data_IF_155643431534
#
_entry.id   IF_155643431534
#
_cell.length_a   1.000
_cell.length_b   1.000
_cell.length_c   1.000
_cell.angle_alpha   90.00
_cell.angle_beta   90.00
_cell.angle_gamma   90.00
#
_symmetry.space_group_name_H-M   'P 1'
#
loop_
_entity.id
_entity.type
_entity.pdbx_description
1 polymer ?
#
# COMPACT_ATOMS: atom_id res chain seq x y z
N UNK A 1 2.70 5.15 -15.33
CA UNK A 1 2.74 4.76 -14.27
C UNK A 1 2.60 3.11 -14.62
N UNK A 2 3.99 2.38 -14.04
CA UNK A 2 3.77 1.04 -14.45
C UNK A 2 3.27 -0.11 -13.13
N UNK A 3 2.98 0.99 -11.78
CA UNK A 3 2.24 0.56 -11.08
C UNK A 3 1.14 1.10 -10.47
N UNK A 4 0.42 1.52 -11.57
CA UNK A 4 -1.26 2.70 -11.05
C UNK A 4 -2.07 1.83 -10.06
N UNK A 5 -2.53 2.53 -9.10
CA UNK A 5 -3.75 1.37 -8.39
C UNK A 5 -5.16 1.64 -9.65
N UNK A 6 -5.61 0.33 -9.33
CA UNK A 6 -7.11 -0.50 -10.01
C UNK A 6 -7.84 0.41 -9.31
N UNK A 7 -8.66 0.49 -10.54
CA UNK A 7 -9.95 1.53 -9.93
C UNK A 7 -10.88 0.55 -9.68
N UNK A 8 -11.63 0.74 -8.63
CA UNK A 8 -12.42 -0.01 -7.99
C UNK A 8 -11.65 -1.64 -6.87
N UNK A 9 -10.33 -1.02 -7.01
CA UNK A 9 -9.80 -2.61 -6.91
C UNK A 9 -9.55 -2.64 -4.80
N UNK A 10 -8.97 -3.24 -4.63
CA UNK A 10 -8.31 -3.77 -3.18
C UNK A 10 -6.85 -3.45 -3.00
N UNK A 11 -6.27 -2.09 -2.64
CA UNK A 11 -5.27 -1.51 -2.76
C UNK A 11 -4.55 -1.60 -1.00
N UNK A 12 -3.06 -2.44 -0.71
CA UNK A 12 -2.71 -2.37 0.57
C UNK A 12 -1.37 -1.55 0.64
N UNK A 13 -1.23 -0.61 1.69
CA UNK A 13 0.43 -0.37 1.98
C UNK A 13 0.63 -1.14 3.30
N UNK A 14 1.96 -1.46 2.89
CA UNK A 14 2.61 -2.75 4.41
C UNK A 14 3.12 -1.55 4.71
N UNK A 15 3.34 -1.15 6.10
CA UNK A 15 4.39 -0.18 6.53
C UNK A 15 3.70 1.09 6.33
N UNK A 16 2.54 1.34 6.41
CA UNK A 16 2.20 2.91 5.21
C UNK A 16 1.92 4.25 6.97
N UNK A 17 2.23 4.03 8.31
CA UNK A 17 2.03 4.53 9.03
C UNK A 17 3.14 5.52 9.02
N UNK A 18 4.04 5.64 8.33
CA UNK A 18 5.13 6.88 8.61
C UNK A 18 4.98 8.37 7.68
N UNK A 19 5.80 8.83 7.24
CA UNK A 19 5.60 10.02 6.67
C UNK A 19 5.11 9.65 5.13
N UNK A 20 5.76 9.15 4.42
CA UNK A 20 5.33 8.57 3.31
C UNK A 20 4.32 8.03 2.61
N UNK A 21 3.85 7.44 3.86
CA UNK A 21 2.88 6.43 3.63
C UNK A 21 1.53 7.17 3.99
N UNK A 22 1.59 8.06 5.08
CA UNK A 22 0.25 9.02 5.15
C UNK A 22 0.64 9.90 4.01
N UNK A 23 1.72 10.63 2.83
CA UNK A 23 1.36 11.22 1.80
C UNK A 23 1.28 10.22 0.35
N UNK A 24 1.24 9.48 0.84
CA UNK A 24 0.67 8.25 -0.40
C UNK A 24 -0.84 7.83 -0.07
N UNK A 25 -1.63 7.59 1.34
CA UNK A 25 -2.72 7.69 1.73
C UNK A 25 -3.58 9.31 1.49
N UNK A 26 -3.05 10.34 1.29
CA UNK A 26 -3.80 11.78 0.69
C UNK A 26 -3.70 11.71 -0.35
N UNK A 27 -2.47 11.00 -1.74
CA UNK A 27 -2.62 11.18 -2.78
C UNK A 27 -3.46 10.23 -3.13
N UNK A 28 -4.08 8.99 -3.07
CA UNK A 28 -5.14 7.77 -3.11
C UNK A 28 -6.12 8.94 -2.92
N UNK A 29 -6.73 9.46 -2.29
CA UNK A 29 -8.36 9.76 -1.56
C UNK A 29 -8.30 10.97 -2.81
N UNK A 30 -7.18 11.33 -3.55
CA UNK A 30 -7.57 12.80 -4.25
C UNK A 30 -7.11 12.14 -5.72
N UNK A 31 -6.73 11.13 -6.02
CA UNK A 31 -6.35 10.52 -7.24
C UNK A 31 -7.97 10.21 -8.12
N UNK A 32 -8.23 10.51 -9.62
CA UNK A 32 -9.53 9.94 -10.28
C UNK A 32 -9.79 9.15 -9.97
N UNK A 33 -8.75 8.16 -10.30
CA UNK A 33 -8.80 6.56 -10.42
C UNK A 33 -9.03 6.08 -9.02
N UNK A 34 -9.88 5.90 -8.09
CA UNK A 34 -9.61 5.28 -6.28
C UNK A 34 -9.90 3.81 -6.70
N UNK A 35 -9.20 3.17 -5.87
CA UNK A 35 -9.42 1.76 -4.89
C UNK A 35 -11.04 1.79 -4.45
N UNK A 36 -11.80 0.83 -4.40
CA UNK A 36 -12.62 0.55 -3.62
C UNK A 36 -12.06 0.54 -2.21
N UNK A 37 -11.31 -0.02 -1.54
CA UNK A 37 -10.60 -0.81 -0.83
C UNK A 37 -9.09 0.09 -0.28
N UNK A 38 -8.39 0.74 0.76
CA UNK A 38 -7.33 0.93 1.30
C UNK A 38 -7.05 0.54 2.50
N UNK A 39 -6.24 -0.29 2.70
CA UNK A 39 -5.61 -0.76 3.94
C UNK A 39 -4.44 -0.18 4.65
N UNK A 40 -3.87 0.01 5.31
CA UNK A 40 -3.00 0.90 6.23
C UNK A 40 -2.33 0.00 7.27
N UNK A 41 -1.28 -0.85 6.92
CA UNK A 41 -0.74 -1.25 7.99
C UNK A 41 0.79 -1.12 8.50
N UNK A 42 1.17 -0.91 9.77
CA UNK A 42 2.01 -1.23 10.63
C UNK A 42 2.43 -1.35 11.88
N UNK A 43 3.30 -1.94 12.56
CA UNK A 43 3.34 -3.03 13.29
C UNK A 43 3.39 -1.70 14.82
N UNK A 44 3.68 -0.37 14.42
CA UNK A 44 3.26 0.49 15.63
C UNK A 44 2.44 1.07 15.69
N UNK A 45 1.50 0.69 16.78
CA UNK A 45 0.18 1.54 17.01
C UNK A 45 0.62 2.71 17.15
N UNK A 46 1.06 3.31 17.80
CA UNK A 46 0.73 5.05 18.00
C UNK A 46 1.09 5.61 16.45
N UNK A 47 2.46 5.36 16.08
CA UNK A 47 2.21 5.54 14.30
C UNK A 47 0.53 5.40 13.89
N UNK A 48 0.07 4.49 13.83
CA UNK A 48 -1.09 3.89 12.93
C UNK A 48 -2.86 4.54 13.51
N UNK A 49 -2.39 5.35 14.78
CA UNK A 49 -3.35 6.11 15.64
C UNK A 49 -3.10 7.34 14.98
N UNK A 50 -2.07 7.93 15.19
CA UNK A 50 -1.38 9.63 14.53
C UNK A 50 -2.09 9.60 13.02
N UNK A 51 -1.82 8.86 12.74
CA UNK A 51 -2.12 8.56 11.43
C UNK A 51 -3.76 8.42 10.75
N UNK A 52 -4.44 7.48 11.64
CA UNK A 52 -6.23 7.38 12.08
C UNK A 52 -6.49 8.93 12.49
N UNK A 53 -5.90 9.67 13.12
CA UNK A 53 -6.40 11.20 13.63
C UNK A 53 -6.39 12.52 12.76
N UNK A 54 -5.03 12.02 11.91
CA UNK A 54 -4.97 13.02 10.78
C UNK A 54 -5.89 12.67 9.49
N UNK A 55 -6.17 11.59 9.05
CA UNK A 55 -6.94 11.09 8.06
C UNK A 55 -7.76 9.62 8.46
N UNK A 56 -8.73 10.10 9.40
CA UNK A 56 -10.22 9.06 9.64
C UNK A 56 -10.51 8.78 8.86
N UNK A 57 -11.02 7.45 8.86
CA UNK A 57 -11.90 6.41 8.23
C UNK A 57 -13.16 7.21 7.18
N UNK A 58 -13.82 8.09 8.10
CA UNK A 58 -14.39 8.76 7.63
C UNK A 58 -14.08 9.75 6.30
N UNK A 59 -12.92 10.00 6.45
CA UNK A 59 -12.33 10.72 5.28
C UNK A 59 -12.18 10.03 3.96
N UNK A 60 -11.52 8.71 3.93
CA UNK A 60 -11.87 7.89 3.24
C UNK A 60 -13.28 7.98 2.66
N UNK A 61 -14.41 7.63 3.26
CA UNK A 61 -15.84 7.42 3.10
C UNK A 61 -16.37 8.55 2.10
N UNK A 62 -15.94 9.94 2.17
CA UNK A 62 -16.09 11.40 1.47
C UNK A 62 -15.41 10.98 0.17
N UNK A 63 -14.50 10.34 0.06
CA UNK A 63 -14.16 10.16 -1.51
C UNK A 63 -14.02 9.38 -2.12
N UNK A 64 -15.13 8.02 -1.31
CA UNK A 64 -15.62 6.63 -2.31
C UNK A 64 -14.76 5.78 -1.66
N UNK A 65 -14.15 6.23 -0.54
CA UNK A 65 -12.94 4.54 -0.38
C UNK A 65 -13.00 4.17 1.18
N UNK A 66 -12.95 2.76 1.27
CA UNK A 66 -13.40 2.19 2.28
C UNK A 66 -11.89 1.91 3.04
N UNK A 67 -11.17 2.86 4.06
CA UNK A 67 -10.05 3.34 4.46
C UNK A 67 -10.29 2.37 5.52
N UNK A 68 -9.16 1.47 5.95
CA UNK A 68 -9.09 1.09 6.98
C UNK A 68 -7.11 0.93 7.34
N UNK A 69 -7.47 0.85 9.18
CA UNK A 69 -5.69 1.15 9.64
C UNK A 69 -5.62 -0.57 10.76
N UNK A 70 -4.73 -1.23 10.03
CA UNK A 70 -4.13 -2.33 10.87
C UNK A 70 -3.05 -2.63 11.41
N UNK A 71 -3.23 -3.07 12.48
CA UNK A 71 -1.66 -3.54 13.21
C UNK A 71 -1.59 -5.00 13.29
N UNK A 72 -0.72 -5.23 12.27
CA UNK A 72 -0.35 -6.94 11.75
C UNK A 72 -0.16 -7.76 12.90
N UNK A 73 0.90 -7.05 13.79
CA UNK A 73 1.59 -7.55 15.02
C UNK A 73 0.68 -7.97 16.14
N UNK A 74 -0.70 -7.70 16.33
CA UNK A 74 -1.95 -8.46 16.93
C UNK A 74 -2.23 -9.51 16.97
N UNK A 75 -2.21 -10.61 16.04
CA UNK A 75 -2.26 -11.50 15.46
C UNK A 75 -0.89 -12.35 15.20
N UNK A 76 -0.79 -13.74 15.32
CA UNK A 76 -0.02 -14.43 15.10
C UNK A 76 0.56 -14.85 13.16
N UNK A 77 -0.44 -15.13 12.87
CA UNK A 77 -0.25 -14.55 11.49
C UNK A 77 -1.57 -13.58 10.87
N UNK A 78 -0.88 -12.67 9.81
CA UNK A 78 -1.74 -11.44 9.61
C UNK A 78 -2.07 -11.81 8.54
N UNK A 79 -1.91 -12.64 7.58
CA UNK A 79 -1.90 -13.42 5.68
C UNK A 79 -3.78 -13.47 6.08
N UNK A 80 -4.06 -14.45 6.31
CA UNK A 80 -5.60 -14.79 6.51
C UNK A 80 -6.37 -13.99 6.70
N UNK A 81 -5.66 -13.00 8.12
CA UNK A 81 -6.82 -11.03 8.32
C UNK A 81 -6.97 -10.46 7.21
N UNK A 82 -5.72 -10.65 6.33
CA UNK A 82 -5.47 -9.51 5.52
C UNK A 82 -6.51 -10.12 4.45
N UNK A 83 -6.50 -11.09 3.62
CA UNK A 83 -7.26 -11.95 2.98
C UNK A 83 -8.35 -12.11 3.15
N UNK A 84 -8.83 -11.94 4.52
CA UNK A 84 -10.43 -12.14 4.83
C UNK A 84 -11.17 -10.83 4.40
N UNK A 85 -10.39 -9.57 4.35
CA UNK A 85 -10.72 -8.47 4.06
C UNK A 85 -11.20 -8.04 2.64
N UNK A 86 -10.71 -9.13 1.77
CA UNK A 86 -11.09 -9.05 0.79
C UNK A 86 -11.94 -10.05 -0.18
N UNK A 87 -12.98 -10.78 1.15
CA UNK A 87 -13.01 -12.01 0.77
C UNK A 87 -12.44 -13.21 -0.45
N UNK A 88 -10.73 -13.43 0.13
CA UNK A 88 -10.08 -14.27 -0.44
C UNK A 88 -9.88 -13.77 -1.37
N UNK A 89 -9.84 -12.88 -2.31
CA UNK A 89 -9.48 -12.67 -3.69
C UNK A 89 -8.15 -12.00 -3.30
N UNK A 90 -7.78 -11.20 -2.42
CA UNK A 90 -6.51 -10.65 -2.57
C UNK A 90 -6.34 -9.29 -2.72
N UNK A 91 -5.14 -8.64 -2.75
CA UNK A 91 -4.83 -7.29 -3.17
C UNK A 91 -5.18 -7.04 -4.86
N UNK A 92 -5.12 -6.43 -5.30
CA UNK A 92 -4.88 -6.29 -6.86
C UNK A 92 -3.46 -4.92 -6.61
N UNK A 93 -3.12 -3.87 -5.52
CA UNK A 93 -1.79 -3.13 -5.76
C UNK A 93 -1.57 -3.39 -3.84
N UNK A 94 -0.48 -3.68 -3.93
CA UNK A 94 0.09 -4.20 -2.68
C UNK A 94 1.53 -3.30 -2.96
N UNK A 95 1.76 -2.19 -1.80
CA UNK A 95 2.60 -1.26 -1.35
C UNK A 95 3.95 -1.73 -0.64
N UNK A 96 4.74 -1.62 -0.68
CA UNK A 96 5.65 -2.32 0.83
C UNK A 96 6.67 -0.74 1.05
N UNK A 97 6.01 -0.12 2.12
CA UNK A 97 6.91 0.65 2.68
C UNK A 97 7.62 0.94 3.62
N UNK A 98 7.70 -0.60 4.51
CA UNK A 98 8.61 -1.06 5.34
C UNK A 98 9.58 -1.62 4.84
N UNK A 99 11.20 -1.77 5.33
CA UNK A 99 12.47 -2.72 5.04
C UNK A 99 12.16 -3.79 5.04
N UNK A 100 12.02 -4.77 6.33
CA UNK A 100 11.67 -5.91 6.82
C UNK A 100 11.44 -6.66 5.75
N UNK A 101 12.17 -7.98 5.61
CA UNK A 101 11.91 -9.00 4.47
C UNK A 101 10.32 -9.32 4.30
N UNK A 102 10.09 -9.59 5.65
CA UNK A 102 8.68 -10.24 6.14
C UNK A 102 7.42 -10.00 5.49
N UNK A 103 7.31 -8.40 5.49
CA UNK A 103 6.84 -7.15 4.64
C UNK A 103 6.75 -7.63 3.29
N UNK A 104 7.63 -7.84 2.31
CA UNK A 104 7.87 -8.39 1.14
C UNK A 104 7.06 -9.90 1.03
N UNK A 105 7.92 -10.68 2.20
CA UNK A 105 6.69 -12.11 1.77
C UNK A 105 5.55 -12.21 2.14
N UNK A 106 5.03 -11.17 3.14
CA UNK A 106 3.60 -11.13 3.52
C UNK A 106 3.19 -10.60 2.25
N UNK A 107 3.49 -9.37 1.37
CA UNK A 107 3.19 -8.51 0.44
C UNK A 107 3.20 -10.15 -0.79
N UNK A 108 3.92 -10.72 -1.14
CA UNK A 108 3.52 -11.85 -2.04
C UNK A 108 2.55 -12.80 -1.84
N UNK A 109 2.20 -12.95 0.21
CA UNK A 109 0.77 -13.75 0.33
C UNK A 109 0.11 -13.56 0.06
N UNK A 110 -0.79 -12.20 0.06
CA UNK A 110 -1.74 -11.62 -0.19
C UNK A 110 -1.96 -10.85 -1.36
N UNK A 111 -1.28 -11.12 -2.49
CA UNK A 111 -1.40 -10.47 -4.17
C UNK A 111 -2.85 -11.30 -4.47
N UNK A 112 -3.58 -10.65 -5.32
CA UNK A 112 -4.79 -11.24 -6.13
C UNK A 112 -4.15 -11.49 -7.28
N UNK A 113 -5.28 -12.44 -8.21
CA UNK A 113 -5.13 -12.27 -9.88
C UNK A 113 -4.46 -11.12 -10.08
N UNK A 114 -3.85 -11.13 -11.23
CA UNK A 114 -3.47 -9.98 -11.71
C UNK A 114 -2.57 -9.03 -10.68
N UNK A 115 -2.62 -9.17 -9.80
CA UNK A 115 -1.96 -8.32 -8.64
C UNK A 115 -0.72 -7.69 -9.02
N UNK A 116 -0.14 -6.85 -8.26
CA UNK A 116 1.09 -5.68 -8.79
C UNK A 116 1.55 -5.48 -7.21
N UNK A 117 2.60 -5.38 -7.03
CA UNK A 117 3.47 -5.34 -5.83
C UNK A 117 4.61 -4.51 -6.06
N UNK A 118 4.62 -3.22 -5.83
CA UNK A 118 5.26 -2.13 -5.42
C UNK A 118 6.58 -2.43 -4.29
N UNK A 119 8.13 -2.70 -4.14
CA UNK A 119 8.62 -2.49 -3.32
C UNK A 119 9.74 -0.81 -3.93
N UNK A 120 9.12 -0.15 -2.66
CA UNK A 120 9.12 1.21 -2.72
C UNK A 120 10.34 0.91 -1.12
N UNK A 121 10.39 0.59 -0.59
CA UNK A 121 11.22 0.37 0.69
C UNK A 121 13.02 0.08 0.31
N UNK A 122 13.66 0.55 0.47
CA UNK A 122 14.77 0.51 0.31
C UNK A 122 15.71 -0.33 1.08
N UNK A 123 16.67 -1.04 0.98
CA UNK A 123 18.08 -1.48 2.30
C UNK A 123 19.09 -1.09 1.81
N UNK A 124 20.31 -1.25 2.15
CA UNK A 124 21.84 -0.59 2.07
C UNK A 124 22.49 -2.03 1.56
N UNK A 125 21.64 -2.89 2.65
CA UNK A 125 22.46 -4.34 1.89
C UNK A 125 22.22 -4.54 0.23
N UNK A 126 23.10 -4.51 -0.36
CA UNK A 126 22.98 -5.67 -2.04
C UNK A 126 22.81 -6.77 -1.36
N UNK A 127 22.54 -7.90 -0.27
CA UNK A 127 22.51 -9.00 -0.20
C UNK A 127 20.96 -8.98 0.17
N UNK A 128 20.87 -8.04 0.49
CA UNK A 128 19.58 -8.43 1.29
C UNK A 128 18.32 -9.15 0.23
N UNK A 129 17.65 -10.14 0.82
CA UNK A 129 16.82 -11.31 -0.25
C UNK A 129 15.57 -11.61 0.58
N UNK A 130 14.37 -12.17 0.20
CA UNK A 130 13.00 -11.57 0.62
C UNK A 130 12.60 -13.15 -0.52
N UNK A 131 12.10 -14.00 0.30
CA UNK A 131 11.36 -14.98 -0.20
C UNK A 131 9.84 -14.81 -0.55
N UNK A 132 9.56 -15.22 -2.19
CA UNK A 132 8.81 -14.95 -3.06
C UNK A 132 8.38 -16.20 -3.88
N UNK A 133 6.78 -16.39 -3.33
CA UNK A 133 6.28 -17.60 -4.17
C UNK A 133 5.99 -17.25 -5.68
N UNK A 134 7.29 -18.19 -6.37
CA UNK A 134 7.38 -18.28 -7.89
C UNK A 134 5.87 -19.05 -8.26
N UNK A 135 5.20 -20.22 -7.51
CA UNK A 135 4.57 -21.07 -8.65
C UNK A 135 3.11 -20.01 -8.60
N UNK A 136 2.58 -19.12 -7.14
CA UNK A 136 1.67 -18.06 -7.21
C UNK A 136 1.55 -17.09 -8.20
N UNK A 137 3.06 -16.78 -7.91
CA UNK A 137 3.54 -15.21 -9.06
C UNK A 137 3.25 -15.96 -10.77
N UNK A 138 3.25 -17.12 -10.93
CA UNK A 138 3.03 -17.56 -12.16
C UNK A 138 1.19 -17.91 -12.35
N UNK A 139 0.90 -18.66 -11.76
CA UNK A 139 -0.42 -19.05 -11.76
C UNK A 139 -1.99 -17.62 -11.12
N UNK A 140 -1.19 -16.47 -10.50
CA UNK A 140 -1.43 -15.67 -10.12
C UNK A 140 -1.39 -14.32 -11.13
N UNK A 141 -0.40 -14.17 -12.46
CA UNK A 141 0.28 -13.62 -13.27
C UNK A 141 0.30 -11.95 -12.27
N UNK A 142 1.07 -12.24 -11.11
CA UNK A 142 1.67 -11.16 -10.42
C UNK A 142 2.87 -10.51 -11.11
N UNK A 143 2.93 -9.55 -10.69
CA UNK A 143 3.87 -8.38 -11.40
C UNK A 143 4.85 -8.04 -9.98
N UNK A 144 5.76 -7.73 -9.96
CA UNK A 144 6.61 -7.52 -9.27
C UNK A 144 7.08 -6.29 -9.74
N UNK A 145 7.46 -4.66 -9.32
CA UNK A 145 8.27 -3.79 -9.62
C UNK A 145 8.93 -2.89 -8.58
N UNK A 146 10.02 -2.54 -8.54
CA UNK A 146 11.00 -1.80 -7.75
C UNK A 146 10.38 -0.72 -8.05
N UNK A 147 10.74 0.75 -7.18
CA UNK A 147 10.67 2.03 -7.34
C UNK A 147 11.56 2.38 -6.68
N UNK A 148 12.21 3.95 -7.11
CA UNK A 148 13.16 4.41 -6.84
C UNK A 148 13.15 5.86 -7.48
N UNK A 149 13.33 6.75 -6.31
CA UNK A 149 13.20 7.93 -6.56
C UNK A 149 11.64 8.82 -7.67
N UNK A 150 11.56 9.81 -8.17
CA UNK A 150 10.30 10.04 -9.17
C UNK A 150 10.61 10.90 -10.11
N UNK A 151 9.97 10.95 -11.03
CA UNK A 151 10.07 12.08 -12.66
C UNK A 151 9.96 13.41 -12.06
N UNK A 152 10.04 14.64 -13.07
CA UNK A 152 10.07 15.75 -12.92
C UNK A 152 8.31 15.64 -13.01
N UNK A 153 7.90 14.86 -13.60
CA UNK A 153 5.75 14.88 -13.89
C UNK A 153 5.34 14.62 -12.24
N UNK A 154 6.22 13.60 -11.82
CA UNK A 154 5.99 13.41 -9.86
C UNK A 154 5.70 14.52 -9.83
N UNK A 155 6.73 15.48 -9.44
CA UNK A 155 7.02 16.81 -8.65
C UNK A 155 6.17 17.49 -8.96
N UNK A 156 5.92 18.26 -10.23
CA UNK A 156 5.10 19.05 -11.07
C UNK A 156 3.17 18.71 -10.31
N UNK A 157 2.89 17.56 -10.57
CA UNK A 157 1.57 16.64 -9.87
C UNK A 157 1.58 17.27 -8.52
N UNK A 158 2.56 16.69 -7.66
CA UNK A 158 2.41 17.19 -5.83
C UNK A 158 2.86 18.53 -5.85
N UNK A 159 3.54 19.47 -6.72
CA UNK A 159 3.08 21.00 -6.36
C UNK A 159 1.52 21.31 -6.77
N UNK A 160 0.82 20.74 -7.64
CA UNK A 160 -0.16 21.61 -8.05
C UNK A 160 -1.23 20.90 -7.34
N UNK A 161 -1.19 19.93 -6.71
CA UNK A 161 -1.70 19.02 -5.63
C UNK A 161 -1.38 19.99 -4.25
N UNK A 162 -0.32 20.60 -4.32
CA UNK A 162 -0.22 21.42 -2.95
C UNK A 162 -1.21 22.77 -3.29
N UNK A 163 -0.79 23.66 -4.49
CA UNK A 163 -1.44 24.62 -4.45
C UNK A 163 -2.94 24.83 -4.43
N UNK A 164 -3.60 23.57 -5.13
CA UNK A 164 -4.64 23.47 -4.82
C UNK A 164 -5.43 22.88 -3.57
N UNK A 165 -4.76 23.06 -2.21
CA UNK A 165 -4.86 22.42 -0.82
C UNK A 165 -5.27 21.11 -0.76
N UNK A 166 -5.01 20.18 -1.82
CA UNK A 166 -5.46 18.98 -1.91
C UNK A 166 -4.51 17.93 -0.99
N UNK A 167 -3.32 18.49 -0.73
CA UNK A 167 -2.48 18.05 -0.13
C UNK A 167 -1.79 18.87 0.97
N UNK A 168 -2.29 18.78 2.46
CA UNK A 168 -1.58 20.00 3.41
C UNK A 168 -1.46 18.92 4.49
#
# INVERSE_FOLDING_TARGET
>A
HISGIKEGGNTIILGGAGPMGLMAIRYVLEMEKKPKRLVITDTNQERLEKVRKIIPVEEGRRHGVELYYINPAMVTDSVPVLLAMTNEKGYDDVFVYAPPKCVAEIGNRIMGMDGCMNIYAATADKNYRAGMNIYGSHYLKTKLIGSSGGLRSDMVEALELIENKKMN
#
